data_IF_775708309419
#
_entry.id   IF_775708309419
#
_cell.length_a   1.000
_cell.length_b   1.000
_cell.length_c   1.000
_cell.angle_alpha   90.00
_cell.angle_beta   90.00
_cell.angle_gamma   90.00
#
_symmetry.space_group_name_H-M   'P 1'
#
loop_
_entity.id
_entity.type
_entity.pdbx_description
1 polymer ?
#
# COMPACT_ATOMS: atom_id res chain seq x y z
N UNK A 1 17.30 31.81 10.12
CA UNK A 1 16.66 31.03 11.21
C UNK A 1 15.97 30.34 10.84
N UNK A 2 15.18 31.35 10.31
CA UNK A 2 13.10 30.56 9.69
C UNK A 2 12.99 29.67 8.81
N UNK A 3 14.37 29.76 7.81
CA UNK A 3 14.50 29.95 5.81
C UNK A 3 14.36 28.25 6.32
N UNK A 4 15.70 27.99 7.03
CA UNK A 4 16.25 26.48 7.40
C UNK A 4 15.30 25.69 8.59
N UNK A 5 14.36 26.42 9.13
CA UNK A 5 13.47 25.19 10.07
C UNK A 5 12.34 24.83 8.82
N UNK A 6 12.09 25.98 8.27
CA UNK A 6 10.91 25.69 6.90
C UNK A 6 11.20 24.39 6.09
N UNK A 7 12.65 24.50 5.43
CA UNK A 7 13.31 23.32 4.90
C UNK A 7 13.59 21.94 5.88
N UNK A 8 13.83 22.15 6.93
CA UNK A 8 13.58 21.09 7.45
C UNK A 8 12.02 20.55 8.14
N UNK A 9 11.27 21.44 8.21
CA UNK A 9 9.93 20.71 8.70
C UNK A 9 9.43 20.25 7.35
N UNK A 10 9.49 20.91 5.87
CA UNK A 10 8.95 20.47 4.53
C UNK A 10 9.76 19.05 4.31
N UNK A 11 10.70 18.89 4.45
CA UNK A 11 11.72 17.81 4.10
C UNK A 11 11.38 16.82 5.16
N UNK A 12 11.50 16.99 6.56
CA UNK A 12 10.48 15.52 7.34
C UNK A 12 8.90 15.61 6.85
N UNK A 13 8.08 16.18 6.30
CA UNK A 13 6.98 16.14 5.76
C UNK A 13 7.13 14.78 4.75
N UNK A 14 7.79 15.38 4.09
CA UNK A 14 7.68 14.39 2.39
C UNK A 14 8.44 13.32 2.76
N UNK A 15 9.24 13.13 3.58
CA UNK A 15 10.04 11.57 4.21
C UNK A 15 8.78 10.72 4.79
N UNK A 16 8.07 11.58 6.11
CA UNK A 16 6.85 10.68 6.63
C UNK A 16 5.86 9.98 5.69
N UNK A 17 5.68 11.15 5.20
CA UNK A 17 4.03 10.32 3.72
C UNK A 17 5.29 9.32 3.07
N UNK A 18 5.71 9.81 2.50
CA UNK A 18 6.67 8.44 1.47
C UNK A 18 6.46 7.30 2.08
N UNK A 19 7.33 7.32 3.53
CA UNK A 19 7.58 5.87 4.22
C UNK A 19 6.04 5.60 4.44
N UNK A 20 4.77 6.33 4.99
CA UNK A 20 3.68 5.71 4.63
C UNK A 20 2.84 5.12 4.00
N UNK A 21 3.02 6.21 2.63
CA UNK A 21 2.64 5.05 1.15
C UNK A 21 3.26 3.64 1.06
N UNK A 22 4.80 3.69 1.22
CA UNK A 22 4.73 2.59 0.56
C UNK A 22 4.97 1.25 2.25
N UNK A 23 5.00 1.89 3.66
CA UNK A 23 4.40 1.15 4.41
C UNK A 23 2.71 0.01 4.25
N UNK A 24 1.68 1.37 4.11
CA UNK A 24 0.65 1.18 3.63
C UNK A 24 0.33 0.14 2.56
N UNK A 25 1.79 0.82 1.09
CA UNK A 25 1.35 -0.13 0.23
C UNK A 25 1.81 -1.97 -0.19
N UNK A 26 2.62 -2.35 1.00
CA UNK A 26 2.88 -3.30 1.01
C UNK A 26 2.17 -4.42 2.27
N UNK A 27 1.89 -3.38 3.10
CA UNK A 27 0.40 -4.25 3.55
C UNK A 27 -0.90 -4.59 2.93
N UNK A 28 -1.41 -3.59 2.00
CA UNK A 28 -2.32 -4.01 0.95
C UNK A 28 -2.22 -4.79 0.24
N UNK A 29 -1.20 -5.25 -0.51
CA UNK A 29 -0.27 -6.05 -0.87
C UNK A 29 -0.40 -7.35 -0.22
N UNK A 30 0.39 -7.62 0.71
CA UNK A 30 0.56 -9.01 1.86
C UNK A 30 -1.47 -9.38 1.96
N UNK A 31 -2.07 -8.25 2.09
CA UNK A 31 -3.28 -8.59 2.38
C UNK A 31 -4.36 -9.25 1.11
N UNK A 32 -3.59 -8.64 -0.15
CA UNK A 32 -4.29 -9.31 -1.33
C UNK A 32 -3.55 -10.81 -1.70
N UNK A 33 -2.04 -10.52 -0.95
CA UNK A 33 -2.08 -12.11 -1.51
C UNK A 33 -2.34 -13.06 -0.61
N UNK A 34 -2.85 -12.70 0.37
CA UNK A 34 -2.96 -14.06 1.56
C UNK A 34 -4.75 -14.24 1.20
N UNK A 35 -5.45 -12.82 1.10
CA UNK A 35 -7.11 -13.07 0.86
C UNK A 35 -7.29 -14.19 -0.08
N UNK A 36 -6.43 -13.86 -1.27
CA UNK A 36 -6.61 -14.24 -2.75
C UNK A 36 -5.99 -16.21 -3.00
N UNK A 37 -5.10 -16.13 -2.07
CA UNK A 37 -4.63 -17.85 -1.86
C UNK A 37 -6.02 -18.16 -1.09
N UNK A 38 -6.17 -17.63 0.66
CA UNK A 38 -7.13 -18.84 1.04
C UNK A 38 -8.30 -18.63 0.07
N UNK A 39 -8.97 -17.77 -0.36
CA UNK A 39 -10.24 -18.04 -1.35
C UNK A 39 -9.87 -18.58 -2.48
N UNK A 40 -8.17 -18.94 -2.34
CA UNK A 40 -8.57 -20.15 -4.47
C UNK A 40 -8.62 -18.72 -5.57
N UNK A 41 -8.70 -17.83 -5.35
CA UNK A 41 -8.39 -17.48 -6.70
C UNK A 41 -7.08 -16.92 -7.37
N UNK A 42 -7.06 -18.08 -7.89
CA UNK A 42 -4.80 -17.87 -8.22
C UNK A 42 -4.80 -17.16 -9.60
N UNK A 43 -5.81 -16.99 -10.61
CA UNK A 43 -5.83 -15.68 -11.72
C UNK A 43 -5.61 -14.11 -11.18
N UNK A 44 -6.15 -14.16 -10.31
CA UNK A 44 -5.96 -12.51 -9.33
C UNK A 44 -4.72 -12.96 -8.53
N UNK A 45 -4.23 -13.88 -7.81
CA UNK A 45 -3.11 -13.92 -7.05
C UNK A 45 -1.98 -13.94 -8.10
N UNK A 46 -1.89 -14.30 -9.01
CA UNK A 46 -1.10 -14.57 -9.80
C UNK A 46 -0.85 -12.62 -10.41
N UNK A 47 -2.20 -12.25 -10.89
CA UNK A 47 -2.13 -11.05 -11.54
C UNK A 47 -1.67 -9.77 -10.15
N UNK A 48 -2.08 -10.17 -9.16
CA UNK A 48 -1.60 -9.30 -8.00
C UNK A 48 0.41 -9.19 -7.55
N UNK A 49 0.38 -10.84 -7.69
CA UNK A 49 2.20 -10.64 -7.43
C UNK A 49 2.76 -10.05 -8.75
N UNK A 50 2.56 -10.34 -10.00
CA UNK A 50 3.00 -9.39 -11.26
C UNK A 50 2.61 -8.07 -11.25
N UNK A 51 1.80 -7.37 -10.57
CA UNK A 51 1.22 -5.99 -10.78
C UNK A 51 0.63 -5.70 -9.66
N UNK A 52 1.60 -5.01 -8.69
CA UNK A 52 1.77 -4.23 -7.54
C UNK A 52 0.63 -3.54 -7.20
N UNK A 53 0.16 -2.84 -8.53
CA UNK A 53 -0.84 -1.67 -8.11
C UNK A 53 -2.27 -2.32 -7.85
N UNK A 54 -2.39 -3.43 -9.30
CA UNK A 54 -3.49 -4.21 -8.63
C UNK A 54 -3.94 -4.78 -7.36
N UNK A 55 -2.90 -5.10 -6.73
CA UNK A 55 -3.25 -5.78 -5.48
C UNK A 55 -2.93 -4.95 -4.16
N UNK A 56 -2.36 -3.72 -4.76
CA UNK A 56 -2.74 -2.63 -3.46
C UNK A 56 -4.20 -1.76 -3.38
N UNK A 57 -4.34 -2.04 -4.32
CA UNK A 57 -6.13 -1.28 -4.81
C UNK A 57 -7.06 -2.61 -3.71
N UNK A 58 -6.72 -3.82 -4.62
CA UNK A 58 -7.78 -5.15 -3.40
C UNK A 58 -7.73 -5.00 -2.60
N UNK A 59 -6.01 -4.53 -2.05
CA UNK A 59 -5.68 -5.17 -0.46
C UNK A 59 -6.31 -3.66 0.40
N UNK A 60 -6.26 -2.59 -0.38
CA UNK A 60 -7.19 -1.47 0.37
C UNK A 60 -8.84 -1.76 0.53
N UNK A 61 -9.21 -1.93 -0.81
CA UNK A 61 -10.84 -2.72 -0.39
C UNK A 61 -11.36 -3.57 0.18
N UNK A 62 -10.71 -4.56 0.14
CA UNK A 62 -10.52 -5.62 1.40
C UNK A 62 -10.51 -4.92 3.17
N UNK A 63 -9.51 -3.83 3.48
CA UNK A 63 -9.94 -2.92 3.95
C UNK A 63 -10.65 -2.36 4.73
N UNK A 64 -11.30 -2.13 3.55
CA UNK A 64 -12.95 -1.03 3.56
C UNK A 64 -14.35 -2.11 3.46
N UNK A 65 -14.05 -3.41 3.65
CA UNK A 65 -14.88 -3.87 3.07
C UNK A 65 -15.71 -4.72 1.99
N UNK A 66 -15.07 -4.31 0.65
CA UNK A 66 -15.28 -3.96 -0.24
C UNK A 66 -15.46 -5.13 -1.17
N UNK A 67 -14.38 -6.22 -0.70
CA UNK A 67 -14.12 -7.15 -1.71
C UNK A 67 -13.85 -8.46 -0.39
N UNK A 68 -13.60 -9.75 -0.29
CA UNK A 68 -13.87 -10.77 0.42
C UNK A 68 -12.79 -11.75 0.26
#
# INVERSE_FOLDING_TARGET
>A
MELVDRIKTGGIAIVSLVVFALVTSLAAWLTHIITCLQNGEWGFLIAGALAFPIAIIHGIGIWLGLWG
#
